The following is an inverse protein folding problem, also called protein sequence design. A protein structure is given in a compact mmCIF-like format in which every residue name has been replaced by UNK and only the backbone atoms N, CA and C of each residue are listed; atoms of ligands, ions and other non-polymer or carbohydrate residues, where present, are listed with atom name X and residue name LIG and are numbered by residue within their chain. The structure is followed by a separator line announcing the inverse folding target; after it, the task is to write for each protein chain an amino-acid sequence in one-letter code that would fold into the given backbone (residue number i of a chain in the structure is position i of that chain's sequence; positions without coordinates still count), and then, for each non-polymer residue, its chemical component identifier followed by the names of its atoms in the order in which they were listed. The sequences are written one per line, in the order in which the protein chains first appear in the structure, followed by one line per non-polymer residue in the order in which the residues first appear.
data_IF_538727647030
#
_entry.id   IF_538727647030
#
_cell.length_a   1.000
_cell.length_b   1.000
_cell.length_c   1.000
_cell.angle_alpha   90.00
_cell.angle_beta   90.00
_cell.angle_gamma   90.00
#
_symmetry.space_group_name_H-M   'P 1'
#
loop_
_entity.id
_entity.type
_entity.pdbx_description
1 polymer ?
#
# COMPACT_ATOMS: atom_id res chain seq x y z
N UNK A 1 5.08 -43.36 -12.99
CA UNK A 1 4.47 -41.75 -12.65
C UNK A 1 5.94 -41.24 -12.87
N UNK A 2 6.80 -40.43 -13.22
CA UNK A 2 7.80 -39.64 -12.74
C UNK A 2 7.47 -38.69 -12.01
N UNK A 3 8.59 -39.00 -10.33
CA UNK A 3 8.47 -38.06 -9.55
C UNK A 3 9.06 -36.60 -9.71
N UNK A 4 7.98 -35.75 -9.91
CA UNK A 4 8.53 -34.35 -9.97
C UNK A 4 8.87 -33.81 -8.89
N UNK A 5 9.85 -33.16 -8.93
CA UNK A 5 10.20 -32.40 -7.74
C UNK A 5 9.55 -31.55 -6.99
N UNK A 6 9.18 -32.00 -5.85
CA UNK A 6 8.40 -30.54 -5.02
C UNK A 6 9.53 -29.48 -4.51
N UNK A 7 10.75 -29.50 -5.00
CA UNK A 7 11.84 -28.71 -4.47
C UNK A 7 11.67 -27.12 -5.07
N UNK A 8 11.39 -27.23 -6.19
CA UNK A 8 10.82 -25.61 -6.72
C UNK A 8 9.75 -24.95 -5.82
N UNK A 9 8.05 -25.54 -6.17
CA UNK A 9 7.32 -24.47 -5.26
C UNK A 9 7.46 -24.63 -3.88
N UNK A 10 8.38 -25.09 -2.92
CA UNK A 10 8.86 -25.28 -1.79
C UNK A 10 9.65 -23.83 -1.58
N UNK A 11 10.60 -24.29 -2.82
CA UNK A 11 11.33 -23.06 -2.82
C UNK A 11 11.24 -21.07 -2.79
N UNK A 12 10.29 -21.30 -4.30
CA UNK A 12 9.66 -20.14 -3.96
C UNK A 12 8.83 -19.84 -2.85
N UNK A 13 7.99 -20.27 -2.03
CA UNK A 13 7.24 -20.14 -1.36
C UNK A 13 8.30 -19.76 0.23
N UNK A 14 9.15 -20.69 0.36
CA UNK A 14 10.01 -19.99 1.30
C UNK A 14 11.06 -19.10 1.62
N UNK A 15 11.38 -19.00 -0.14
CA UNK A 15 12.00 -17.39 -0.38
C UNK A 15 11.06 -16.62 -0.44
N UNK A 16 9.67 -16.49 -0.71
CA UNK A 16 9.20 -15.44 -0.72
C UNK A 16 8.86 -15.26 1.05
N UNK A 17 8.49 -15.91 1.92
CA UNK A 17 8.30 -15.63 3.29
C UNK A 17 9.87 -15.17 3.73
N UNK A 18 11.22 -15.27 3.41
CA UNK A 18 12.08 -14.91 3.91
C UNK A 18 12.88 -13.47 3.53
N UNK A 19 12.07 -13.50 2.17
CA UNK A 19 12.34 -11.78 1.61
C UNK A 19 11.61 -11.07 2.54
N UNK A 20 10.32 -11.10 2.68
CA UNK A 20 9.36 -10.24 3.56
C UNK A 20 9.63 -10.75 4.87
N UNK A 21 10.54 -11.40 5.53
CA UNK A 21 10.61 -11.18 7.07
C UNK A 21 11.86 -9.73 6.80
N UNK A 22 12.96 -10.57 5.91
CA UNK A 22 14.07 -9.62 5.77
C UNK A 22 14.07 -8.65 5.50
N UNK A 23 13.23 -8.09 4.26
CA UNK A 23 13.08 -6.84 4.22
C UNK A 23 12.50 -5.85 5.23
N UNK A 24 11.24 -6.34 5.86
CA UNK A 24 10.12 -5.94 6.76
C UNK A 24 11.47 -5.59 8.04
N UNK A 25 12.15 -6.36 8.39
CA UNK A 25 13.83 -6.19 9.66
C UNK A 25 14.51 -4.98 8.77
N UNK A 26 14.84 -5.36 7.62
CA UNK A 26 15.80 -4.16 7.09
C UNK A 26 14.97 -2.72 7.86
N UNK A 27 13.78 -3.00 7.25
CA UNK A 27 13.10 -1.44 7.11
C UNK A 27 13.09 -0.93 8.50
N UNK A 28 12.30 -1.67 9.37
CA UNK A 28 12.18 -1.56 10.82
C UNK A 28 13.61 -1.30 11.60
N UNK A 29 14.68 -2.05 11.33
CA UNK A 29 16.06 -1.50 12.14
C UNK A 29 16.66 -0.36 11.33
N UNK A 30 16.35 0.31 10.30
CA UNK A 30 16.73 1.31 9.63
C UNK A 30 16.25 2.79 10.26
N UNK A 31 14.91 2.38 10.49
CA UNK A 31 14.10 3.19 10.60
C UNK A 31 14.23 3.50 12.56
N UNK A 32 14.62 2.73 13.45
CA UNK A 32 14.95 2.86 14.80
C UNK A 32 16.50 3.36 14.91
N UNK A 33 16.99 2.79 13.99
CA UNK A 33 18.34 3.48 14.10
C UNK A 33 18.40 4.81 13.91
N UNK A 34 17.93 5.23 12.63
CA UNK A 34 18.02 6.74 13.02
C UNK A 34 16.61 7.27 13.78
N UNK A 35 16.06 6.92 14.55
CA UNK A 35 15.05 7.46 15.00
C UNK A 35 15.66 7.19 16.84
N UNK A 36 16.97 6.82 17.16
CA UNK A 36 17.75 6.64 18.04
C UNK A 36 19.16 7.54 18.07
N UNK A 37 19.48 8.08 16.96
CA UNK A 37 20.31 8.96 16.75
C UNK A 37 19.81 10.24 16.24
N UNK A 38 18.34 10.33 16.76
CA UNK A 38 17.55 11.98 16.47
C UNK A 38 16.77 12.05 17.33
N UNK A 39 16.29 13.53 17.63
CA UNK A 39 15.52 14.31 18.50
C UNK A 39 14.02 13.58 18.08
N UNK A 40 13.93 13.33 17.05
CA UNK A 40 12.33 12.95 16.29
C UNK A 40 11.53 12.36 17.70
N UNK A 41 12.15 11.53 18.20
CA UNK A 41 11.32 10.32 19.51
C UNK A 41 11.05 11.24 20.47
N UNK A 42 11.28 12.76 21.30
CA UNK A 42 10.60 13.72 21.67
C UNK A 42 10.07 14.55 21.37
N UNK A 43 10.06 14.84 20.21
CA UNK A 43 9.17 15.73 19.51
C UNK A 43 7.41 15.37 19.00
N UNK A 44 7.84 14.09 18.48
CA UNK A 44 6.52 13.23 17.75
C UNK A 44 6.81 11.71 18.38
N UNK A 45 6.57 11.93 19.65
CA UNK A 45 7.08 10.68 20.76
C UNK A 45 5.19 10.13 20.04
N UNK A 46 4.24 10.68 20.28
CA UNK A 46 2.92 10.20 20.66
C UNK A 46 2.29 9.14 18.85
N UNK A 47 3.17 10.41 17.65
CA UNK A 47 2.76 9.34 16.55
C UNK A 47 3.21 8.97 16.05
N UNK A 48 4.19 8.60 16.41
CA UNK A 48 5.39 7.29 16.57
C UNK A 48 5.07 6.29 17.04
N UNK A 49 4.53 6.04 18.16
CA UNK A 49 3.51 5.05 19.06
C UNK A 49 2.40 4.62 18.19
N UNK A 50 1.86 5.70 17.57
CA UNK A 50 0.48 5.56 17.12
C UNK A 50 0.63 4.66 15.46
N UNK A 51 1.40 4.98 15.08
CA UNK A 51 2.12 4.12 13.51
C UNK A 51 2.78 3.11 13.67
N UNK A 52 3.66 3.04 14.51
CA UNK A 52 4.35 1.59 15.54
C UNK A 52 3.41 0.32 15.34
N UNK A 53 2.52 0.71 16.43
CA UNK A 53 1.08 0.80 16.94
C UNK A 53 -0.11 -0.21 15.35
N UNK A 54 -0.02 0.84 15.03
CA UNK A 54 -1.05 0.58 13.42
C UNK A 54 -0.40 -0.72 12.55
N UNK A 55 1.24 -0.43 12.54
CA UNK A 55 2.38 -0.99 11.70
C UNK A 55 2.17 -2.63 12.33
N UNK A 56 2.21 -2.94 13.67
CA UNK A 56 2.07 -4.20 14.26
C UNK A 56 0.58 -4.71 13.94
N UNK A 57 -0.30 -4.14 14.35
CA UNK A 57 -1.92 -4.29 13.70
C UNK A 57 -2.06 -4.54 12.66
N UNK A 58 -1.98 -3.84 11.28
CA UNK A 58 -2.05 -4.20 9.94
C UNK A 58 -1.05 -5.58 9.47
N UNK A 59 0.22 -5.61 9.92
CA UNK A 59 1.10 -7.03 9.78
C UNK A 59 0.27 -8.01 10.36
N UNK A 60 -0.43 -8.19 11.48
CA UNK A 60 -0.81 -8.96 12.39
C UNK A 60 -2.28 -9.70 11.49
N UNK A 61 -3.10 -8.75 11.58
CA UNK A 61 -4.54 -9.12 11.16
C UNK A 61 -3.88 -9.36 9.77
N UNK A 62 -3.30 -9.40 8.80
CA UNK A 62 -2.96 -9.31 7.15
C UNK A 62 -2.66 -10.98 6.87
N UNK A 63 -1.43 -11.11 8.03
CA UNK A 63 -1.53 -12.31 7.89
C UNK A 63 -1.98 -13.54 9.12
N UNK A 64 -2.56 -13.17 10.11
CA UNK A 64 -3.59 -14.18 10.54
C UNK A 64 -4.53 -14.58 8.71
N UNK A 65 -5.00 -13.68 8.50
CA UNK A 65 -6.02 -13.85 7.15
C UNK A 65 -5.32 -14.91 6.02
N UNK A 66 -3.60 -14.29 5.95
CA UNK A 66 -3.42 -14.99 5.02
C UNK A 66 -2.69 -16.35 5.01
N UNK A 67 -2.95 -16.85 6.50
CA UNK A 67 -2.71 -18.03 6.93
C UNK A 67 -4.22 -18.99 6.95
N UNK A 68 -4.57 -18.14 7.33
CA UNK A 68 -6.03 -18.62 7.28
C UNK A 68 -6.39 -19.30 6.03
N UNK A 69 -6.37 -18.30 5.03
CA UNK A 69 -6.60 -18.86 3.45
C UNK A 69 -5.02 -20.09 2.84
N UNK A 70 -4.33 -19.89 3.39
CA UNK A 70 -2.72 -21.10 2.67
C UNK A 70 -4.07 -22.28 3.29
N UNK A 71 -3.99 -22.43 4.77
CA UNK A 71 -5.30 -23.41 5.46
C UNK A 71 -6.67 -23.73 4.42
N UNK A 72 -7.25 -22.75 4.21
CA UNK A 72 -8.28 -23.21 3.27
C UNK A 72 -8.32 -23.71 1.83
N UNK A 73 -6.86 -22.88 1.02
CA UNK A 73 -6.40 -23.06 0.12
C UNK A 73 -5.92 -24.87 -0.55
N UNK A 74 -5.32 -25.41 0.90
CA UNK A 74 -4.92 -26.78 0.90
C UNK A 74 -5.74 -27.30 1.65
N UNK A 75 -7.18 -27.36 1.83
CA UNK A 75 -8.48 -28.10 2.42
C UNK A 75 -8.57 -27.99 1.10
N UNK A 76 -9.20 -27.09 0.40
CA UNK A 76 -9.99 -27.37 -0.79
C UNK A 76 -8.85 -27.52 -1.95
N UNK A 77 -7.97 -27.92 -1.82
CA UNK A 77 -6.82 -28.60 -3.09
C UNK A 77 -7.02 -30.41 -2.41
N UNK A 78 -6.96 -30.50 -1.06
CA UNK A 78 -7.27 -31.90 -0.72
C UNK A 78 -8.38 -32.85 -1.02
N UNK A 79 -9.63 -31.59 -1.01
CA UNK A 79 -10.64 -32.03 -1.00
C UNK A 79 -11.39 -32.68 -2.56
N UNK A 80 -10.47 -32.55 -3.49
CA UNK A 80 -10.33 -32.53 -4.91
C UNK A 80 -9.71 -34.14 -5.37
N UNK A 81 -9.16 -34.29 -4.36
CA UNK A 81 -8.49 -35.28 -4.56
C UNK A 81 -9.05 -36.85 -4.39
N UNK A 82 -9.33 -37.40 -5.41
CA UNK A 82 -10.33 -39.05 -5.57
C UNK A 82 -9.63 -40.06 -4.71
N UNK A 83 -8.28 -40.30 -4.26
CA UNK A 83 -7.38 -40.58 -3.56
C UNK A 83 -7.44 -40.28 -1.91
N UNK A 84 -7.76 -40.55 -0.95
CA UNK A 84 -7.97 -40.05 0.40
C UNK A 84 -6.26 -40.25 1.18
N UNK A 85 -5.82 -38.94 1.21
CA UNK A 85 -3.97 -38.68 1.37
C UNK A 85 -3.88 -39.33 2.82
N UNK A 86 -2.19 -39.69 2.95
CA UNK A 86 -2.34 -40.90 4.09
C UNK A 86 -1.92 -40.26 5.07
N UNK A 87 -2.54 -39.10 5.52
CA UNK A 87 -2.74 -38.16 7.16
C UNK A 87 -1.34 -37.23 6.82
N UNK A 88 -0.39 -37.64 6.18
CA UNK A 88 0.53 -36.59 5.84
C UNK A 88 0.32 -34.95 5.14
N UNK A 89 1.23 -34.30 4.94
CA UNK A 89 1.48 -32.84 4.93
C UNK A 89 1.72 -32.87 3.38
N UNK A 90 0.93 -32.86 2.45
CA UNK A 90 1.44 -32.80 0.92
C UNK A 90 1.40 -31.14 0.34
N UNK A 91 2.57 -30.88 0.98
CA UNK A 91 2.82 -28.99 0.80
C UNK A 91 3.50 -29.02 -0.58
N UNK A 92 4.36 -29.69 -0.98
CA UNK A 92 4.95 -30.14 -2.19
C UNK A 92 3.92 -29.62 -3.32
N UNK A 93 3.03 -30.84 -3.34
CA UNK A 93 2.38 -30.81 -4.70
C UNK A 93 1.14 -30.28 -4.19
N UNK A 94 0.61 -29.55 -2.92
CA UNK A 94 -0.59 -28.77 -3.02
C UNK A 94 0.31 -27.17 -3.61
N UNK A 95 1.47 -26.45 -3.27
CA UNK A 95 1.73 -25.42 -4.00
C UNK A 95 1.85 -25.71 -5.49
N UNK A 96 2.42 -26.69 -6.47
CA UNK A 96 2.85 -27.45 -7.52
C UNK A 96 1.40 -26.87 -8.10
N UNK A 97 0.35 -27.58 -7.80
CA UNK A 97 -0.99 -27.83 -8.58
C UNK A 97 -1.99 -26.72 -8.17
N UNK A 98 -1.90 -25.70 -7.27
CA UNK A 98 -2.62 -24.70 -6.85
C UNK A 98 -1.74 -23.27 -7.24
N UNK A 99 -2.50 -22.25 -7.95
CA UNK A 99 -1.69 -20.97 -8.68
C UNK A 99 -2.31 -20.30 -7.46
N UNK A 100 -1.99 -20.13 -6.07
CA UNK A 100 -2.24 -19.20 -4.88
C UNK A 100 -2.78 -17.97 -4.64
N UNK A 101 -2.20 -17.13 -5.99
CA UNK A 101 -1.94 -15.76 -6.18
C UNK A 101 -2.95 -15.63 -6.70
N UNK A 102 -3.43 -16.18 -8.13
CA UNK A 102 -4.73 -16.34 -9.15
C UNK A 102 -6.14 -16.38 -8.04
N UNK A 103 -5.48 -17.51 -7.05
CA UNK A 103 -6.88 -18.14 -6.91
C UNK A 103 -6.98 -16.75 -5.77
N UNK A 104 -6.13 -16.71 -4.39
CA UNK A 104 -6.52 -15.41 -3.93
C UNK A 104 -7.48 -14.09 -4.79
N UNK A 105 -6.62 -13.64 -5.55
CA UNK A 105 -7.43 -12.32 -6.20
C UNK A 105 -8.88 -12.97 -7.22
N UNK A 106 -9.23 -14.39 -7.62
CA UNK A 106 -9.89 -14.40 -8.18
C UNK A 106 -11.53 -14.25 -7.26
N UNK A 107 -11.33 -15.37 -5.95
CA UNK A 107 -11.92 -15.22 -4.27
C UNK A 107 -12.05 -13.84 -4.31
N UNK A 108 -11.47 -12.89 -3.76
CA UNK A 108 -11.68 -11.23 -3.57
C UNK A 108 -12.54 -10.86 -4.58
N UNK A 109 -12.38 -10.83 -6.02
CA UNK A 109 -13.07 -10.15 -7.25
C UNK A 109 -14.93 -10.43 -7.73
N UNK A 110 -14.53 -12.18 -7.46
CA UNK A 110 -15.62 -12.54 -8.33
C UNK A 110 -17.07 -12.47 -7.49
N UNK A 111 -17.20 -12.04 -6.27
CA UNK A 111 -18.71 -11.59 -5.99
C UNK A 111 -18.24 -9.76 -5.81
N UNK A 112 -19.66 -9.30 -5.74
CA UNK A 112 -19.54 -7.53 -5.90
C UNK A 112 -19.53 -7.28 -4.66
N UNK A 113 -19.78 -7.80 -3.31
CA UNK A 113 -19.40 -7.59 -2.34
C UNK A 113 -18.16 -7.93 -1.89
N UNK A 114 -17.76 -8.65 -2.09
CA UNK A 114 -16.13 -8.93 -2.12
C UNK A 114 -15.37 -7.97 -2.60
N UNK A 115 -15.57 -7.33 -3.78
CA UNK A 115 -14.64 -6.47 -4.88
C UNK A 115 -14.77 -4.86 -4.11
N UNK A 116 -16.09 -5.03 -3.66
CA UNK A 116 -16.45 -3.71 -2.73
C UNK A 116 -15.05 -3.52 -1.81
N UNK A 117 -14.95 -4.33 -0.90
CA UNK A 117 -13.91 -4.55 0.05
C UNK A 117 -12.68 -4.40 -0.94
N UNK A 118 -12.13 -5.43 -1.74
CA UNK A 118 -11.27 -5.65 -2.28
C UNK A 118 -10.54 -4.45 -3.39
N UNK A 119 -11.10 -3.92 -4.22
CA UNK A 119 -10.62 -2.50 -4.88
C UNK A 119 -9.79 -1.67 -4.40
N UNK A 120 -10.68 -1.33 -3.20
CA UNK A 120 -10.11 -0.04 -2.90
C UNK A 120 -8.31 -0.11 -2.55
N UNK A 121 -7.85 -1.60 -1.92
CA UNK A 121 -6.85 -1.34 -1.91
C UNK A 121 -5.79 -0.72 -3.35
N UNK A 122 -6.41 -1.01 -4.24
CA UNK A 122 -6.00 -0.55 -5.21
C UNK A 122 -5.59 1.38 -5.17
N UNK A 123 -6.76 1.69 -5.36
CA UNK A 123 -6.56 3.02 -5.28
C UNK A 123 -5.42 3.78 -4.03
N UNK A 124 -5.62 2.69 -2.68
CA UNK A 124 -4.38 3.08 -1.68
C UNK A 124 -3.69 2.72 -2.08
N UNK A 125 -2.73 2.21 -2.48
CA UNK A 125 -1.63 1.77 -3.27
C UNK A 125 -1.09 3.00 -4.60
N UNK A 126 -2.15 3.01 -4.93
CA UNK A 126 -1.73 4.21 -6.16
C UNK A 126 -1.38 5.51 -6.05
N UNK A 127 -2.54 6.36 -4.99
CA UNK A 127 -1.81 7.33 -4.10
C UNK A 127 -1.10 7.11 -3.58
N UNK A 128 -0.37 6.29 -2.70
CA UNK A 128 0.26 6.28 -2.00
C UNK A 128 2.17 5.70 -2.90
N UNK A 129 1.99 5.49 -4.15
CA UNK A 129 2.75 5.62 -4.39
C UNK A 129 3.48 6.83 -5.33
N UNK A 130 2.80 7.45 -5.41
CA UNK A 130 3.01 8.82 -5.70
C UNK A 130 3.26 9.55 -4.79
N UNK A 131 2.70 9.57 -3.58
CA UNK A 131 3.19 10.05 -2.03
C UNK A 131 4.40 9.78 -2.03
N UNK A 132 4.60 8.97 -1.35
CA UNK A 132 6.06 8.10 -1.63
C UNK A 132 7.32 8.78 -2.45
N UNK A 133 7.41 8.94 -3.91
CA UNK A 133 7.74 9.63 -4.92
C UNK A 133 7.86 10.63 -4.74
N UNK A 134 7.21 12.07 -4.36
CA UNK A 134 7.23 13.08 -3.90
C UNK A 134 8.27 13.08 -2.60
N UNK A 135 8.10 12.28 -1.47
CA UNK A 135 8.64 12.35 -0.47
C UNK A 135 10.48 12.03 -0.47
N UNK A 136 10.89 11.01 -1.49
CA UNK A 136 12.23 10.61 -2.51
C UNK A 136 13.04 12.16 -2.14
N UNK A 137 12.66 12.94 -2.79
CA UNK A 137 13.43 14.04 -3.04
C UNK A 137 13.32 14.87 -1.53
N UNK A 138 12.44 15.25 -1.18
CA UNK A 138 11.98 15.90 0.17
C UNK A 138 12.96 15.54 1.41
N UNK A 139 12.97 14.12 2.21
CA UNK A 139 13.64 13.87 2.92
C UNK A 139 14.56 13.15 2.98
N UNK A 140 15.35 13.14 1.44
CA UNK A 140 16.73 11.85 1.36
C UNK A 140 16.41 10.26 2.52
N UNK A 141 15.49 9.41 1.79
CA UNK A 141 15.34 8.73 3.06
C UNK A 141 15.72 7.42 1.76
N UNK A 142 16.76 6.82 2.51
CA UNK A 142 17.28 6.21 1.90
C UNK A 142 16.22 4.71 1.37
N UNK A 143 16.76 4.40 -0.47
CA UNK A 143 15.75 3.19 -0.66
C UNK A 143 14.43 3.27 -0.28
N UNK A 144 13.39 4.34 -0.35
CA UNK A 144 12.42 4.05 -0.80
C UNK A 144 11.64 2.93 -1.11
N UNK A 145 11.87 2.56 -2.42
CA UNK A 145 11.33 1.33 -3.26
C UNK A 145 11.22 0.07 -2.47
N UNK A 146 11.81 0.29 -1.47
CA UNK A 146 11.76 -1.03 -0.52
C UNK A 146 10.17 -0.97 0.24
N UNK A 147 9.93 0.50 0.46
CA UNK A 147 8.59 -0.12 1.48
C UNK A 147 7.67 -0.55 0.36
N UNK A 148 7.81 0.57 -1.26
CA UNK A 148 6.72 0.04 -1.82
C UNK A 148 6.89 -1.60 -2.36
N UNK A 149 7.92 -2.37 -2.16
CA UNK A 149 8.15 -3.19 -2.51
C UNK A 149 7.08 -4.34 -1.26
N UNK A 150 7.77 -3.97 -0.21
CA UNK A 150 6.64 -4.59 0.86
C UNK A 150 5.25 -4.45 0.69
N UNK A 151 4.66 -3.69 0.39
CA UNK A 151 3.59 -3.06 0.40
C UNK A 151 2.83 -4.10 -0.63
N UNK A 152 3.86 -4.50 -1.79
CA UNK A 152 3.47 -5.49 -2.86
C UNK A 152 3.62 -7.04 -2.28
N UNK A 153 4.25 -7.41 -1.19
CA UNK A 153 4.66 -8.88 -1.07
C UNK A 153 3.97 -9.11 0.37
N UNK A 154 4.00 -7.59 1.56
CA UNK A 154 3.13 -8.30 2.59
C UNK A 154 1.99 -7.34 2.96
N UNK A 155 1.74 -6.32 3.08
CA UNK A 155 0.44 -5.78 3.11
C UNK A 155 0.63 -4.04 2.60
N UNK A 156 -0.20 -3.43 2.26
CA UNK A 156 -0.27 -2.01 1.84
C UNK A 156 -0.08 -1.19 3.05
N UNK A 157 -1.19 -1.78 4.04
CA UNK A 157 -1.13 -0.69 5.53
C UNK A 157 -0.07 -0.95 6.39
N UNK A 158 0.63 -2.17 6.35
CA UNK A 158 1.87 -2.25 6.98
C UNK A 158 3.05 -1.51 6.83
N UNK A 159 2.98 -1.10 4.96
CA UNK A 159 4.10 -0.63 4.30
C UNK A 159 4.36 0.73 4.78
N UNK A 160 2.84 1.28 4.21
CA UNK A 160 2.44 2.12 4.89
C UNK A 160 2.67 3.40 5.83
N UNK A 161 2.71 2.07 6.71
CA UNK A 161 2.84 3.00 8.37
C UNK A 161 4.52 3.11 8.42
N UNK A 162 5.02 1.88 7.88
CA UNK A 162 6.60 2.10 8.09
C UNK A 162 7.13 2.99 7.28
N UNK A 163 6.70 3.60 6.27
CA UNK A 163 6.65 4.92 5.73
C UNK A 163 6.60 6.18 6.37
N UNK A 164 5.46 5.62 6.69
CA UNK A 164 5.04 6.66 7.72
C UNK A 164 6.23 7.45 8.94
N UNK A 165 6.64 6.04 10.01
CA UNK A 165 7.52 5.94 10.64
C UNK A 165 8.63 6.57 9.86
N UNK A 166 9.33 6.30 8.73
CA UNK A 166 10.77 6.33 8.34
C UNK A 166 10.55 8.29 7.56
N UNK A 167 9.25 8.82 6.95
CA UNK A 167 8.85 10.05 7.11
C UNK A 167 9.21 11.18 8.43
N UNK A 168 8.59 10.68 9.75
CA UNK A 168 8.66 11.47 11.00
C UNK A 168 9.96 11.53 11.58
N UNK A 169 10.90 10.27 10.84
CA UNK A 169 12.50 10.10 12.12
C UNK A 169 13.10 10.87 11.21
N UNK A 170 12.92 11.10 9.53
CA UNK A 170 13.96 11.82 8.80
C UNK A 170 13.62 13.16 8.67
N UNK A 171 12.71 13.35 8.94
CA UNK A 171 12.03 15.08 8.53
C UNK A 171 12.98 16.02 9.36
N UNK A 172 13.20 14.96 10.54
CA UNK A 172 14.28 16.43 11.99
C UNK A 172 15.15 16.21 12.07
N UNK A 173 16.08 16.45 10.63
CA UNK A 173 17.59 16.36 10.50
C UNK A 173 18.10 18.05 10.39
N UNK A 174 17.15 19.05 10.20
CA UNK A 174 17.76 20.09 9.71
C UNK A 174 16.54 21.02 11.56
N UNK A 175 18.03 20.90 12.58
CA UNK A 175 17.31 21.77 13.94
C UNK A 175 17.66 22.80 14.13
N UNK A 176 17.14 23.55 12.53
CA UNK A 176 17.31 24.95 12.82
C UNK A 176 16.00 25.51 12.26
N UNK A 177 15.13 24.75 11.42
CA UNK A 177 14.13 25.03 10.52
C UNK A 177 13.92 26.03 9.79
N UNK A 178 15.12 26.51 8.95
CA UNK A 178 15.51 27.42 8.34
C UNK A 178 15.46 27.05 6.86
N UNK A 179 15.92 25.67 6.58
CA UNK A 179 16.14 24.48 5.05
C UNK A 179 14.99 24.56 4.35
N UNK A 180 13.73 24.58 5.48
CA UNK A 180 12.03 24.75 4.93
C UNK A 180 11.98 25.83 3.72
N UNK A 181 12.61 26.81 5.07
CA UNK A 181 12.11 28.42 4.78
C UNK A 181 13.02 28.94 3.11
N UNK A 182 14.23 28.53 3.32
CA UNK A 182 15.26 29.02 2.15
C UNK A 182 14.80 28.33 0.62
N UNK A 183 14.33 26.80 0.96
CA UNK A 183 13.95 25.94 -0.12
C UNK A 183 12.40 26.85 -0.67
N UNK A 184 11.48 27.01 -0.18
CA UNK A 184 10.37 27.41 -0.76
C UNK A 184 10.53 29.16 -0.80
N UNK A 185 11.12 29.83 -0.21
CA UNK A 185 11.63 31.54 -0.59
C UNK A 185 12.48 31.45 -2.00
N UNK A 186 13.46 30.93 -2.47
CA UNK A 186 14.08 30.74 -2.94
C UNK A 186 13.63 30.05 -4.53
N UNK A 187 13.08 29.24 -4.37
CA UNK A 187 11.86 28.80 -5.98
C UNK A 187 10.90 29.41 -6.05
N UNK A 188 10.68 30.75 -5.60
CA UNK A 188 9.69 31.92 -6.08
C UNK A 188 10.64 32.71 -7.18
N UNK A 189 11.79 32.48 -7.36
CA UNK A 189 12.52 33.74 -8.51
C UNK A 189 12.72 33.65 -9.49
N UNK A 190 12.79 31.83 -10.18
CA UNK A 190 13.59 32.04 -11.36
C UNK A 190 12.46 31.29 -12.11
N UNK A 191 11.96 32.10 -13.18
CA UNK A 191 11.63 31.98 -14.53
C UNK A 191 12.43 31.23 -15.55
N UNK A 192 11.82 30.14 -15.76
CA UNK A 192 12.51 28.96 -16.72
C UNK A 192 11.72 28.43 -17.60
N UNK A 193 11.29 28.14 -18.39
CA UNK A 193 10.87 27.42 -20.03
C UNK A 193 9.77 26.37 -19.34
N UNK A 194 8.55 27.01 -19.58
CA UNK A 194 7.63 26.91 -19.14
C UNK A 194 6.49 25.23 -19.52
N UNK A 195 7.03 24.68 -20.68
CA UNK A 195 5.85 23.52 -20.93
C UNK A 195 6.01 21.98 -20.52
N UNK A 196 7.57 22.54 -20.95
CA UNK A 196 8.35 20.57 -20.89
C UNK A 196 7.97 19.85 -19.30
N UNK A 197 8.51 21.00 -18.61
CA UNK A 197 9.01 20.85 -16.99
C UNK A 197 7.50 20.81 -16.65
N UNK A 198 6.11 21.41 -16.89
CA UNK A 198 5.26 21.93 -16.23
C UNK A 198 4.46 19.70 -16.65
N UNK A 199 4.62 19.21 -17.94
CA UNK A 199 3.75 18.29 -18.06
C UNK A 199 4.61 17.11 -17.48
N UNK A 200 6.03 17.38 -17.20
CA UNK A 200 6.68 16.12 -16.13
C UNK A 200 6.17 16.45 -14.86
N UNK A 201 6.05 17.51 -14.12
CA UNK A 201 5.47 17.69 -12.75
C UNK A 201 4.42 17.09 -12.82
N UNK A 202 3.12 16.96 -13.68
CA UNK A 202 2.20 16.25 -13.54
C UNK A 202 2.05 14.43 -13.87
N UNK A 203 3.36 14.17 -14.25
CA UNK A 203 3.10 12.94 -15.08
C UNK A 203 2.68 11.77 -14.10
N UNK A 204 2.51 12.12 -12.55
CA UNK A 204 1.87 11.48 -11.68
C UNK A 204 0.32 11.45 -12.18
N UNK A 205 0.01 12.03 -13.05
CA UNK A 205 -1.63 12.27 -13.46
C UNK A 205 -1.62 11.13 -14.40
N UNK A 206 -0.88 10.81 -15.18
CA UNK A 206 -0.72 9.73 -16.22
C UNK A 206 -0.81 7.87 -15.13
N UNK A 207 -0.10 8.25 -14.31
CA UNK A 207 0.24 7.16 -13.38
C UNK A 207 -1.15 6.76 -12.46
N UNK A 208 -1.59 7.58 -11.95
CA UNK A 208 -3.42 7.74 -11.77
C UNK A 208 -4.34 7.09 -12.15
N UNK A 209 -4.08 7.77 -13.30
CA UNK A 209 -5.26 7.20 -14.65
C UNK A 209 -4.88 6.27 -15.31
N UNK A 210 -3.91 5.67 -15.54
CA UNK A 210 -3.35 4.63 -15.96
C UNK A 210 -3.79 3.54 -15.12
N UNK A 211 -3.40 3.85 -13.53
CA UNK A 211 -3.75 2.49 -12.70
C UNK A 211 -5.27 1.90 -12.52
N UNK A 212 -5.77 3.43 -12.67
CA UNK A 212 -7.08 3.49 -12.14
C UNK A 212 -8.29 2.63 -13.11
N UNK A 213 -7.57 3.23 -14.58
CA UNK A 213 -7.94 2.59 -15.68
C UNK A 213 -8.21 1.12 -15.34
N UNK A 214 -6.80 0.36 -15.14
CA UNK A 214 -6.99 -1.11 -15.09
C UNK A 214 -7.25 -1.47 -13.91
N UNK A 215 -7.58 -0.78 -12.94
CA UNK A 215 -8.47 -1.68 -11.89
C UNK A 215 -10.12 -1.14 -12.04
N UNK A 216 -10.34 -0.34 -13.08
CA UNK A 216 -11.55 -0.30 -13.06
C UNK A 216 -11.98 -1.11 -13.99
N UNK A 217 -11.14 -1.91 -15.18
CA UNK A 217 -10.80 -3.23 -16.15
C UNK A 217 -11.31 -4.54 -15.67
N UNK A 218 -10.32 -4.75 -13.87
CA UNK A 218 -10.52 -5.61 -13.45
C UNK A 218 -11.80 -6.51 -13.26
N UNK A 219 -12.65 -6.76 -12.68
CA UNK A 219 -14.03 -6.82 -12.41
C UNK A 219 -14.58 -7.38 -13.51
N UNK A 220 -14.85 -6.81 -14.63
CA UNK A 220 -15.29 -7.01 -16.02
C UNK A 220 -14.28 -7.57 -16.49
N UNK A 221 -12.75 -8.09 -16.37
CA UNK A 221 -12.18 -8.89 -16.93
C UNK A 221 -11.53 -10.50 -16.33
N UNK A 222 -12.54 -10.89 -14.97
CA UNK A 222 -12.33 -12.32 -14.50
C UNK A 222 -11.84 -13.38 -14.94
N UNK A 223 -13.13 -13.37 -16.02
CA UNK A 223 -12.70 -14.60 -16.75
C UNK A 223 -12.08 -15.05 -18.26
N UNK A 224 -11.45 -13.40 -18.31
CA UNK A 224 -10.59 -13.38 -19.97
C UNK A 224 -9.45 -13.42 -19.40
N UNK A 225 -8.36 -14.93 -20.39
CA UNK A 225 -7.71 -15.46 -20.22
C UNK A 225 -5.47 -14.21 -19.97
N UNK A 226 -6.33 -12.98 -20.01
CA UNK A 226 -5.63 -11.91 -19.71
C UNK A 226 -5.66 -11.23 -18.27
N UNK A 227 -6.55 -11.90 -17.36
CA UNK A 227 -6.63 -11.38 -15.88
C UNK A 227 -5.70 -11.17 -15.38
N UNK A 228 -4.63 -12.43 -15.13
CA UNK A 228 -3.27 -12.30 -14.46
C UNK A 228 -2.55 -10.47 -14.66
N UNK A 229 -2.08 -10.38 -15.92
CA UNK A 229 -1.75 -9.14 -17.05
C UNK A 229 -2.14 -8.19 -16.14
N UNK A 230 -3.39 -8.28 -16.40
CA UNK A 230 -4.26 -7.13 -15.89
C UNK A 230 -4.27 -6.74 -14.58
N UNK A 231 -4.20 -7.63 -13.37
CA UNK A 231 -3.65 -7.62 -12.52
C UNK A 231 -2.77 -7.43 -12.01
N UNK A 232 -1.45 -7.55 -12.63
CA UNK A 232 -0.21 -7.05 -12.46
C UNK A 232 0.21 -6.15 -13.13
N UNK A 233 -0.72 -5.06 -13.53
CA UNK A 233 0.02 -4.10 -14.66
C UNK A 233 -0.07 -2.92 -12.82
N UNK A 234 -0.98 -2.44 -12.23
CA UNK A 234 -1.05 -1.74 -10.83
C UNK A 234 0.18 -1.85 -10.11
N UNK A 235 0.45 -3.30 -9.86
CA UNK A 235 1.39 -3.96 -8.94
C UNK A 235 2.83 -3.51 -9.61
N UNK A 236 3.26 -3.27 -11.07
CA UNK A 236 4.19 -2.60 -11.81
C UNK A 236 4.45 -0.98 -11.59
N UNK A 237 2.96 -0.92 -12.16
CA UNK A 237 2.89 0.57 -12.29
C UNK A 237 2.93 1.31 -10.65
N UNK A 238 2.92 1.11 -9.65
CA UNK A 238 3.49 1.28 -8.44
C UNK A 238 4.64 1.62 -8.22
N UNK A 239 5.69 1.31 -9.26
CA UNK A 239 6.82 1.71 -8.80
C UNK A 239 7.29 2.80 -9.97
N UNK A 240 6.18 2.89 -10.88
CA UNK A 240 6.77 3.76 -12.11
C UNK A 240 7.28 5.48 -11.33
N UNK A 241 6.26 5.95 -10.28
CA UNK A 241 6.63 7.49 -9.75
C UNK A 241 7.95 7.23 -9.45
N UNK A 242 8.48 6.40 -8.33
CA UNK A 242 9.86 6.42 -7.76
C UNK A 242 11.37 6.03 -8.87
N UNK A 243 10.87 5.06 -9.99
CA UNK A 243 11.46 4.97 -10.94
C UNK A 243 11.91 6.36 -12.32
N UNK A 244 10.65 6.96 -12.39
CA UNK A 244 10.25 8.50 -13.21
C UNK A 244 11.51 9.03 -12.29
N UNK A 245 11.02 9.36 -11.00
CA UNK A 245 12.03 9.62 -9.95
C UNK A 245 14.03 9.87 -10.27
N UNK A 246 13.54 8.59 -10.33
CA UNK A 246 15.19 8.08 -10.61
C UNK A 246 16.00 8.25 -11.90
N UNK A 247 15.12 7.93 -12.89
CA UNK A 247 15.80 8.08 -14.04
C UNK A 247 16.00 9.31 -14.70
N UNK A 248 14.90 10.09 -14.43
CA UNK A 248 14.88 11.70 -15.18
C UNK A 248 15.66 12.45 -14.39
N UNK A 249 15.57 12.69 -12.89
CA UNK A 249 16.22 13.63 -12.09
C UNK A 249 17.49 13.53 -12.09
N UNK A 250 18.12 13.42 -13.14
CA UNK A 250 19.83 13.93 -13.79
C UNK A 250 20.19 15.46 -13.35
N UNK A 251 19.11 16.08 -12.64
CA UNK A 251 18.95 18.01 -12.74
C UNK A 251 18.71 17.85 -11.33
N UNK A 252 19.21 18.63 -10.31
CA UNK A 252 18.83 19.50 -9.24
C UNK A 252 17.09 19.18 -8.15
N UNK A 253 16.13 19.59 -9.61
CA UNK A 253 15.03 19.40 -9.84
C UNK A 253 13.97 17.86 -9.79
N UNK A 254 13.56 17.45 -8.78
CA UNK A 254 13.22 16.26 -9.35
C UNK A 254 11.25 16.57 -10.48
N UNK A 255 11.16 15.36 -11.08
CA UNK A 255 10.28 15.06 -11.74
C UNK A 255 8.58 15.16 -10.97
N UNK A 256 8.73 14.21 -10.21
CA UNK A 256 7.26 14.43 -9.26
C UNK A 256 7.60 14.85 -7.44
N UNK A 257 8.36 16.16 -7.74
CA UNK A 257 8.32 16.93 -6.44
C UNK A 257 6.64 17.52 -5.60
N UNK A 258 6.26 17.50 -6.39
CA UNK A 258 4.91 17.92 -5.74
C UNK A 258 3.83 16.68 -5.81
N UNK A 259 3.37 16.85 -4.62
CA UNK A 259 2.29 16.09 -4.47
C UNK A 259 1.05 16.29 -4.74
N UNK A 260 0.18 15.03 -5.69
CA UNK A 260 -1.14 15.31 -5.96
C UNK A 260 -1.94 16.46 -4.75
N UNK A 261 -3.07 17.53 -5.38
CA UNK A 261 -3.48 18.01 -4.42
C UNK A 261 -4.46 17.02 -3.70
N UNK A 262 -4.86 17.26 -2.38
CA UNK A 262 -5.65 16.42 -1.39
C UNK A 262 -7.03 16.19 -2.28
N UNK A 263 -7.66 16.89 -2.87
CA UNK A 263 -8.52 16.83 -3.75
C UNK A 263 -8.76 15.40 -4.86
N UNK A 264 -7.45 15.47 -5.60
CA UNK A 264 -7.03 14.60 -6.53
C UNK A 264 -7.03 12.87 -5.87
N UNK A 265 -6.63 13.13 -4.59
CA UNK A 265 -5.99 11.79 -4.56
C UNK A 265 -7.49 11.55 -3.60
N UNK A 266 -8.41 12.36 -3.32
CA UNK A 266 -9.63 12.27 -2.80
C UNK A 266 -10.56 11.50 -4.25
N UNK A 267 -10.65 12.15 -4.63
CA UNK A 267 -11.18 11.88 -6.18
C UNK A 267 -10.70 10.50 -6.95
N UNK A 268 -10.13 10.26 -6.60
CA UNK A 268 -9.15 8.66 -7.34
C UNK A 268 -9.71 7.56 -6.26
N UNK A 269 -9.91 8.05 -4.85
CA UNK A 269 -10.54 6.70 -3.85
C UNK A 269 -11.68 7.09 -4.36
N UNK A 270 -12.64 8.23 -4.29
CA UNK A 270 -14.14 8.34 -4.87
C UNK A 270 -14.62 7.50 -5.88
N UNK A 271 -13.91 7.20 -7.32
CA UNK A 271 -14.00 6.84 -8.48
C UNK A 271 -13.88 5.62 -8.47
N UNK A 272 -12.91 4.62 -7.55
CA UNK A 272 -12.41 3.18 -7.43
C UNK A 272 -13.91 2.75 -6.68
N UNK A 273 -14.39 3.73 -5.33
CA UNK A 273 -15.45 3.45 -4.37
C UNK A 273 -16.54 3.38 -4.96
N UNK A 274 -17.07 4.59 -6.04
CA UNK A 274 -18.16 4.67 -6.48
C UNK A 274 -18.21 3.71 -7.87
N UNK A 275 -17.30 2.98 -8.54
CA UNK A 275 -17.18 2.14 -9.31
C UNK A 275 -17.94 0.52 -8.66
N UNK A 276 -16.92 0.49 -7.61
CA UNK A 276 -17.81 -0.54 -6.63
C UNK A 276 -19.05 -0.87 -5.97
N UNK A 277 -19.62 0.38 -5.87
CA UNK A 277 -20.73 0.76 -5.37
C UNK A 277 -21.90 0.57 -6.48
N UNK A 278 -21.63 1.04 -7.56
CA UNK A 278 -22.38 0.76 -8.96
C UNK A 278 -22.44 -0.83 -8.98
N UNK A 279 -21.27 -1.67 -9.21
CA UNK A 279 -21.37 -2.31 -9.54
C UNK A 279 -22.05 -3.46 -8.11
N UNK A 280 -22.24 -2.88 -7.24
CA UNK A 280 -23.05 -3.44 -6.25
C UNK A 280 -24.65 -3.48 -6.11
N UNK A 281 -25.01 -2.17 -6.79
CA UNK A 281 -26.49 -2.16 -7.03
C UNK A 281 -26.82 -2.38 -8.39
N UNK A 282 -25.76 -2.70 -9.27
CA UNK A 282 -26.41 -3.52 -10.94
C UNK A 282 -26.69 -4.95 -10.46
N UNK A 283 -25.95 -5.44 -9.55
CA UNK A 283 -25.78 -7.11 -9.36
C UNK A 283 -27.03 -7.29 -8.59
N UNK A 284 -27.64 -5.94 -7.86
CA UNK A 284 -28.92 -6.21 -7.49
C UNK A 284 -28.53 -6.39 -5.49
N UNK A 285 -27.36 -6.75 -5.25
CA UNK A 285 -26.70 -6.86 -3.80
C UNK A 285 -26.54 -5.51 -2.65
N UNK A 286 -26.39 -4.69 -3.49
CA UNK A 286 -26.39 -3.28 -3.17
C UNK A 286 -27.74 -2.89 -1.97
N UNK A 287 -28.59 -3.65 -2.23
CA UNK A 287 -29.55 -3.48 -0.93
C UNK A 287 -29.63 -3.79 0.08
N UNK A 288 -28.51 -4.57 0.41
CA UNK A 288 -28.76 -5.38 1.64
C UNK A 288 -26.99 -5.15 1.98
N UNK A 289 -26.75 -3.88 2.77
CA UNK A 289 -25.56 -4.06 3.40
C UNK A 289 -24.70 -4.99 4.40
N UNK A 290 -25.54 -5.86 5.11
CA UNK A 290 -25.52 -6.59 5.36
C UNK A 290 -24.61 -7.78 4.32
N UNK A 291 -25.14 -8.03 3.50
CA UNK A 291 -24.30 -8.85 2.48
C UNK A 291 -22.79 -8.72 2.50
N UNK A 292 -22.65 -7.16 1.89
CA UNK A 292 -20.91 -6.71 2.04
C UNK A 292 -20.65 -6.47 3.47
N UNK A 293 -21.06 -6.71 4.32
CA UNK A 293 -20.48 -6.65 5.78
C UNK A 293 -20.12 -8.16 6.11
N UNK A 294 -20.83 -8.94 5.65
CA UNK A 294 -20.74 -10.65 5.78
C UNK A 294 -19.29 -10.85 5.00
N UNK A 295 -19.50 -10.49 3.48
CA UNK A 295 -18.41 -10.85 2.85
C UNK A 295 -16.73 -10.70 2.98
N UNK A 296 -16.83 -9.34 4.02
CA UNK A 296 -15.66 -9.43 4.57
C UNK A 296 -15.13 -10.69 5.75
N UNK A 297 -15.45 -11.21 5.85
CA UNK A 297 -15.42 -12.83 7.41
C UNK A 297 -15.35 -14.09 6.35
N UNK A 298 -16.69 -13.47 4.76
CA UNK A 298 -16.69 -15.19 4.11
C UNK A 298 -15.38 -15.96 4.18
N UNK A 299 -14.64 -15.13 3.00
CA UNK A 299 -13.63 -16.11 2.48
C UNK A 299 -12.19 -15.29 3.19
N UNK A 300 -11.09 -16.36 3.51
CA UNK A 300 -9.92 -15.74 4.41
C UNK A 300 -9.37 -14.82 3.36
N UNK A 301 -9.09 -14.94 2.08
CA UNK A 301 -9.00 -14.23 1.18
C UNK A 301 -9.22 -13.14 1.49
N UNK A 302 -10.30 -12.68 1.17
CA UNK A 302 -10.92 -11.20 1.08
C UNK A 302 -10.83 -10.63 2.66
N UNK A 303 -10.97 -11.15 3.91
CA UNK A 303 -10.67 -10.76 5.27
C UNK A 303 -8.91 -10.58 5.03
N UNK A 304 -8.38 -10.66 4.30
CA UNK A 304 -6.73 -10.98 4.36
C UNK A 304 -6.79 -8.72 3.61
N UNK A 305 -7.61 -8.95 2.32
CA UNK A 305 -6.87 -7.66 1.65
C UNK A 305 -8.24 -6.68 2.66
N UNK A 306 -9.74 -7.15 2.86
CA UNK A 306 -10.71 -6.09 3.31
C UNK A 306 -9.98 -5.47 4.49
N UNK A 307 -9.51 -5.82 5.53
CA UNK A 307 -8.77 -5.43 6.90
C UNK A 307 -7.18 -5.13 6.66
N UNK A 308 -6.80 -4.96 5.50
CA UNK A 308 -5.21 -4.26 4.80
C UNK A 308 -6.09 -3.16 4.15
N UNK A 309 -7.55 -2.61 3.98
CA UNK A 309 -8.08 -1.53 2.79
C UNK A 309 -8.51 -0.41 4.48
N UNK A 310 -9.23 -1.54 5.87
CA UNK A 310 -9.94 -0.87 7.09
C UNK A 310 -8.65 -0.42 7.42
N UNK A 311 -7.12 -0.94 7.26
CA UNK A 311 -6.14 -0.41 8.04
C UNK A 311 -5.76 0.92 7.62
N UNK A 312 -5.15 0.51 5.84
CA UNK A 312 -5.15 2.01 5.10
C UNK A 312 -6.26 2.99 5.36
N UNK A 313 -7.54 3.09 5.28
CA UNK A 313 -8.19 3.93 5.73
C UNK A 313 -8.16 4.96 7.12
N UNK A 314 -7.59 3.85 8.33
CA UNK A 314 -7.27 4.36 9.19
C UNK A 314 -6.02 4.85 9.49
N UNK A 315 -4.89 4.53 8.80
CA UNK A 315 -3.41 4.81 9.02
C UNK A 315 -3.36 6.11 8.28
N UNK A 316 -3.82 6.65 7.04
CA UNK A 316 -3.86 7.84 6.10
C UNK A 316 -4.81 8.69 6.62
N UNK A 317 -5.75 8.35 7.85
CA UNK A 317 -6.75 9.14 7.98
C UNK A 317 -5.71 9.64 9.42
N UNK A 318 -5.25 9.21 9.93
CA UNK A 318 -4.09 9.44 11.12
C UNK A 318 -3.12 10.43 10.68
N UNK A 319 -2.55 10.05 9.64
CA UNK A 319 -1.15 10.38 8.76
C UNK A 319 -1.98 11.73 8.51
N UNK A 320 -2.99 12.38 8.30
CA UNK A 320 -3.67 13.41 7.54
C UNK A 320 -3.99 14.37 8.76
N UNK A 321 -4.34 13.56 10.03
CA UNK A 321 -4.47 14.63 11.29
C UNK A 321 -3.02 14.90 11.51
N UNK A 322 -2.06 13.85 11.83
CA UNK A 322 -0.56 14.06 11.81
C UNK A 322 -0.16 15.54 11.39
N UNK A 323 -0.04 15.56 10.58
CA UNK A 323 0.22 16.48 9.48
C UNK A 323 -0.49 17.93 9.37
N UNK A 324 -1.77 17.67 9.60
CA UNK A 324 -3.00 19.07 9.68
C UNK A 324 -2.70 19.32 10.98
N UNK A 325 -2.25 18.77 12.54
CA UNK A 325 -1.58 19.31 13.74
C UNK A 325 -0.42 20.12 13.32
N UNK A 326 0.80 19.68 12.80
CA UNK A 326 1.99 20.14 12.21
C UNK A 326 1.57 21.48 11.83
N UNK A 327 0.77 21.20 10.82
CA UNK A 327 0.37 23.27 10.13
C UNK A 327 -0.41 23.74 11.09
N UNK A 328 -0.80 23.25 12.04
CA UNK A 328 -1.97 24.15 12.95
C UNK A 328 -1.27 25.02 13.95
N UNK A 329 -0.07 24.07 14.32
CA UNK A 329 0.86 24.42 15.27
C UNK A 329 1.36 25.71 14.75
N UNK A 330 2.80 25.00 13.17
CA UNK A 330 3.43 26.14 12.93
C UNK A 330 2.59 27.61 12.46
N UNK A 331 0.94 27.50 12.08
CA UNK A 331 0.34 28.49 11.97
C UNK A 331 0.14 29.03 13.36
N UNK A 332 -0.34 29.07 14.23
CA UNK A 332 -0.62 29.68 15.47
C UNK A 332 0.13 29.49 16.94
N UNK A 333 1.64 28.69 16.52
CA UNK A 333 2.21 28.97 18.30
C UNK A 333 1.84 27.76 18.98
N UNK A 334 0.66 27.00 18.90
CA UNK A 334 -0.10 26.17 19.82
C UNK A 334 -0.75 25.07 19.34
N UNK A 335 -0.45 23.79 20.20
CA UNK A 335 -1.13 22.97 19.50
C UNK A 335 -2.73 22.46 19.37
N UNK A 336 -3.47 22.25 18.52
CA UNK A 336 -4.64 22.08 18.23
C UNK A 336 -5.53 21.91 20.00
N UNK A 337 -5.00 20.72 20.58
CA UNK A 337 -5.53 20.05 21.38
C UNK A 337 -5.01 20.59 23.05
N UNK A 338 -4.33 21.28 23.27
CA UNK A 338 -3.65 22.17 24.45
C UNK A 338 -4.95 22.30 25.12
N UNK A 339 -5.17 21.25 26.35
CA UNK A 339 -6.46 22.22 27.11
C UNK A 339 -6.20 24.25 27.59
N UNK A 340 -6.73 24.64 27.77
CA UNK A 340 -6.56 25.73 28.09
C UNK A 340 -6.31 25.60 29.85
N UNK A 341 -5.70 26.81 30.38
CA UNK A 341 -5.93 27.10 31.11
C UNK A 341 -6.87 26.69 31.98
N UNK A 342 -7.28 26.16 32.97
CA UNK A 342 -8.73 26.56 33.74
C UNK A 342 -8.26 26.85 34.39
#
# INVERSE_FOLDING_TARGET
MLDVSNARPIGILAGYLTACAALAAISITSIYRKAASSNAVSRRRNAIIVFSALAALSLATTWYHMFRFFQWSYQQWESTRLERLDGTLHLGEWLRDTTLFKQAWVSTLEEPPRAWWSLQIFAHCANWSVMLASYDKKRKIPHLWVFMLLGQIVAISFAANLSFLAFLVFEDTDPTGRATRKATQKDKKQPFSGETHSALRNSWLAVLTATIGCVLAIPWNLDHPKFMYLLLAPHVLAFAPLLLNKLISGSERGVMDEQPPGKVRASVRAVVVGAAIYNLFDAGTGREWASVMRALTDHPAVSSVGWDVICCWISFTAWHTVNWADDWEEKHGIPPFTPGPI
#
